data_IF_543219869129
#
_entry.id   IF_543219869129
#
_cell.length_a   1.000
_cell.length_b   1.000
_cell.length_c   1.000
_cell.angle_alpha   90.00
_cell.angle_beta   90.00
_cell.angle_gamma   90.00
#
_symmetry.space_group_name_H-M   'P 1'
#
loop_
_entity.id
_entity.type
_entity.pdbx_description
1 polymer ?
#
# COMPACT_ATOMS: atom_id res chain seq x y z
N UNK A 1 11.92 14.64 -11.29
CA UNK A 1 10.43 13.86 -10.57
C UNK A 1 10.63 13.73 -9.40
N UNK A 2 9.98 14.05 -8.67
CA UNK A 2 9.58 14.47 -7.23
C UNK A 2 9.22 12.41 -7.17
N UNK A 3 9.38 12.26 -5.97
CA UNK A 3 9.08 10.96 -5.34
C UNK A 3 7.67 11.47 -4.61
N UNK A 4 6.78 10.87 -4.27
CA UNK A 4 5.72 10.81 -3.51
C UNK A 4 6.16 10.08 -2.22
N UNK A 5 5.58 10.88 -0.98
CA UNK A 5 5.99 10.28 0.60
C UNK A 5 5.01 10.84 1.41
N UNK A 6 4.62 10.04 2.46
CA UNK A 6 4.16 10.43 3.50
C UNK A 6 4.83 11.79 3.99
N UNK A 7 4.33 12.78 4.38
CA UNK A 7 4.58 14.11 4.73
C UNK A 7 4.26 14.74 6.18
N UNK A 8 2.82 13.85 6.12
CA UNK A 8 2.06 13.80 7.85
C UNK A 8 1.46 12.94 7.81
N UNK A 9 1.03 12.40 9.43
CA UNK A 9 -0.07 11.92 10.06
C UNK A 9 -0.70 12.48 11.06
N UNK A 10 -1.91 12.87 11.01
CA UNK A 10 -2.88 13.20 11.85
C UNK A 10 -2.97 12.70 12.53
N UNK A 11 -3.72 11.19 12.46
CA UNK A 11 -4.41 10.00 13.26
C UNK A 11 -3.92 9.28 12.88
N UNK A 12 -4.38 8.09 13.59
CA UNK A 12 -4.39 6.66 13.43
C UNK A 12 -5.00 6.31 12.07
N UNK A 13 -6.16 7.15 10.94
CA UNK A 13 -7.01 6.68 10.74
C UNK A 13 -6.60 6.68 8.64
N UNK A 14 -5.58 8.18 9.44
CA UNK A 14 -5.44 8.89 8.02
C UNK A 14 -3.62 9.34 7.66
N UNK A 15 -3.19 9.54 6.51
CA UNK A 15 -2.31 10.08 6.38
C UNK A 15 -2.23 11.38 5.38
N UNK A 16 -1.41 12.30 4.79
CA UNK A 16 -1.45 13.38 3.62
C UNK A 16 0.67 13.23 3.52
N UNK A 17 -0.37 12.52 1.53
CA UNK A 17 1.06 12.67 0.64
C UNK A 17 1.04 14.07 -0.11
N UNK A 18 2.84 13.78 -0.17
CA UNK A 18 3.16 15.23 -0.93
C UNK A 18 2.40 14.96 -2.67
N UNK A 19 1.29 14.75 -2.81
CA UNK A 19 0.59 15.14 -4.32
C UNK A 19 -0.34 15.60 -4.66
N UNK A 20 -0.90 16.35 -4.84
CA UNK A 20 -1.54 17.05 -5.15
C UNK A 20 -2.89 17.23 -6.22
N UNK A 21 -3.73 18.25 -6.59
CA UNK A 21 -4.21 18.48 -7.78
C UNK A 21 -3.83 19.16 -9.04
N UNK A 22 -2.29 20.18 -8.33
CA UNK A 22 -1.71 20.78 -8.83
C UNK A 22 -0.15 19.96 -9.40
N UNK A 23 -0.21 18.77 -8.97
CA UNK A 23 1.16 18.24 -8.86
C UNK A 23 0.89 17.71 -10.77
N UNK A 24 2.23 18.41 -11.65
CA UNK A 24 2.75 18.74 -12.90
C UNK A 24 3.51 17.87 -13.68
N UNK A 25 2.74 16.24 -13.07
CA UNK A 25 3.47 15.00 -13.36
C UNK A 25 2.22 14.48 -14.12
N UNK A 26 2.20 14.55 -15.47
CA UNK A 26 1.16 13.59 -16.39
C UNK A 26 0.72 12.33 -16.28
N UNK A 27 1.98 11.79 -15.58
CA UNK A 27 1.96 10.32 -15.13
C UNK A 27 1.19 9.73 -13.99
N UNK A 28 1.10 11.07 -12.97
CA UNK A 28 0.92 10.78 -11.57
C UNK A 28 -0.62 11.57 -11.53
N UNK A 29 -1.11 11.67 -11.94
CA UNK A 29 -2.61 12.24 -12.33
C UNK A 29 -3.52 11.73 -10.74
N UNK A 30 -3.54 12.41 -9.66
CA UNK A 30 -4.38 12.29 -8.43
C UNK A 30 -5.68 12.16 -8.53
N UNK A 31 -6.54 10.94 -8.01
CA UNK A 31 -7.96 11.35 -8.72
C UNK A 31 -8.45 10.94 -7.14
N UNK A 32 -9.75 11.61 -6.50
CA UNK A 32 -10.77 10.58 -5.85
C UNK A 32 -10.82 9.57 -5.68
N UNK A 33 -10.73 8.72 -4.47
CA UNK A 33 -10.45 7.07 -4.71
C UNK A 33 -9.55 6.57 -5.27
N UNK A 34 -8.96 7.02 -6.28
CA UNK A 34 -7.25 6.62 -6.17
C UNK A 34 -6.87 5.71 -5.52
N UNK A 35 -6.34 4.18 -6.12
CA UNK A 35 -5.50 3.62 -4.91
C UNK A 35 -4.02 3.79 -4.45
N UNK A 36 -2.92 3.80 -3.76
CA UNK A 36 -1.98 4.01 -2.98
C UNK A 36 -1.23 3.07 -2.27
N UNK A 37 0.42 2.50 -2.30
CA UNK A 37 0.42 1.86 -1.78
C UNK A 37 1.78 2.45 -0.76
N UNK A 38 1.50 2.59 0.40
CA UNK A 38 2.91 2.81 0.98
C UNK A 38 4.07 1.69 0.99
N UNK A 39 5.25 1.77 0.70
CA UNK A 39 6.65 0.83 0.46
C UNK A 39 7.09 1.22 1.25
N UNK A 40 7.75 -0.08 1.37
CA UNK A 40 9.51 -0.01 2.13
C UNK A 40 10.66 0.44 0.84
N UNK A 41 11.90 0.54 1.68
CA UNK A 41 12.55 0.81 0.39
C UNK A 41 12.49 -0.55 -0.31
N UNK A 42 13.41 -0.19 -1.53
CA UNK A 42 13.44 -1.38 -2.57
C UNK A 42 14.51 -2.35 -2.34
N UNK A 43 13.92 -3.28 -2.68
CA UNK A 43 14.99 -4.58 -2.38
C UNK A 43 15.42 -4.73 -4.53
N UNK A 44 17.02 -4.47 -4.67
CA UNK A 44 16.91 -4.83 -6.30
C UNK A 44 16.98 -6.69 -6.50
N UNK A 45 16.23 -6.90 -7.51
CA UNK A 45 16.38 -8.00 -7.92
C UNK A 45 17.27 -8.64 -8.82
N UNK A 46 18.50 -8.96 -8.64
CA UNK A 46 19.34 -9.69 -9.86
C UNK A 46 18.75 -11.03 -9.82
N UNK A 47 19.09 -11.27 -11.45
CA UNK A 47 19.24 -12.75 -12.02
C UNK A 47 20.38 -13.34 -11.76
N UNK A 48 20.17 -14.34 -10.81
CA UNK A 48 21.66 -15.10 -10.74
C UNK A 48 22.76 -15.51 -11.77
N UNK A 49 22.07 -16.15 -12.24
CA UNK A 49 22.58 -16.81 -13.69
C UNK A 49 23.30 -15.58 -14.80
N UNK A 50 22.36 -14.47 -14.88
CA UNK A 50 23.07 -13.25 -15.67
C UNK A 50 23.46 -12.16 -15.58
N UNK A 51 23.28 -12.14 -13.88
CA UNK A 51 23.89 -10.80 -13.04
C UNK A 51 22.85 -9.73 -13.56
N UNK A 52 21.81 -9.30 -14.64
CA UNK A 52 21.44 -8.86 -15.10
C UNK A 52 20.30 -8.13 -14.06
N UNK A 53 20.35 -7.01 -13.30
CA UNK A 53 19.26 -6.19 -12.43
C UNK A 53 18.04 -6.18 -13.40
N UNK A 54 16.82 -6.82 -12.61
CA UNK A 54 15.94 -7.14 -13.28
C UNK A 54 14.69 -5.86 -12.26
N UNK A 55 15.31 -4.77 -11.84
CA UNK A 55 14.33 -4.20 -11.24
C UNK A 55 14.03 -3.63 -9.79
N UNK A 56 13.46 -3.27 -9.49
CA UNK A 56 13.31 -3.40 -7.77
C UNK A 56 12.18 -3.68 -6.70
N UNK A 57 12.74 -4.68 -5.92
CA UNK A 57 10.56 -5.09 -5.70
C UNK A 57 10.75 -4.15 -4.21
N UNK A 58 9.28 -3.63 -4.19
CA UNK A 58 9.09 -2.56 -3.34
C UNK A 58 7.73 -3.11 -1.98
N UNK A 59 8.53 -3.92 -1.08
CA UNK A 59 7.15 -4.64 -0.39
C UNK A 59 6.25 -3.46 0.58
N UNK A 60 5.59 -3.98 0.31
CA UNK A 60 3.71 -3.01 0.54
C UNK A 60 3.72 -2.91 1.99
N UNK A 61 4.07 -1.95 2.48
CA UNK A 61 3.55 -2.04 4.19
C UNK A 61 1.88 -1.82 4.40
N UNK A 62 1.49 -1.19 3.78
CA UNK A 62 -0.16 -0.74 3.53
C UNK A 62 -0.60 0.25 2.17
N UNK A 63 -2.17 -0.86 1.82
CA UNK A 63 -2.39 -0.03 0.96
C UNK A 63 -3.62 1.12 1.10
N UNK A 64 -3.68 2.16 0.88
CA UNK A 64 -4.62 3.19 1.43
C UNK A 64 -5.71 3.92 0.16
N UNK A 65 -6.46 4.33 0.33
CA UNK A 65 -6.88 4.85 -0.94
C UNK A 65 -7.42 6.65 -0.80
N UNK A 66 -6.97 7.39 -1.58
CA UNK A 66 -7.13 8.92 -1.58
C UNK A 66 -8.47 9.36 -1.12
N UNK A 67 -9.23 9.95 -0.24
CA UNK A 67 -10.36 10.05 -0.40
C UNK A 67 -10.53 12.15 0.28
N UNK A 68 -9.14 12.88 -0.44
CA UNK A 68 -9.09 14.17 -0.24
C UNK A 68 -8.39 14.69 -1.40
N UNK A 69 -8.15 15.81 -1.73
CA UNK A 69 -7.50 16.56 -2.77
C UNK A 69 -7.46 18.06 -2.53
N UNK A 70 -6.00 18.58 -2.34
CA UNK A 70 -5.72 20.00 -2.11
C UNK A 70 -4.52 19.92 -3.11
N UNK A 71 -4.04 21.36 -3.87
CA UNK A 71 -3.71 21.76 -4.29
C UNK A 71 -2.38 21.15 -4.24
N UNK A 72 -1.63 21.05 -3.15
CA UNK A 72 -0.62 20.73 -2.73
C UNK A 72 -0.08 19.33 -2.28
N UNK A 73 -1.34 18.42 -2.03
CA UNK A 73 -1.06 17.56 -0.81
C UNK A 73 -2.67 16.66 -0.89
N UNK A 74 -2.67 15.65 -0.41
CA UNK A 74 -3.66 14.82 -0.81
C UNK A 74 -4.05 13.97 0.58
N UNK A 75 -4.80 13.42 1.42
CA UNK A 75 -5.22 12.45 2.30
C UNK A 75 -5.94 11.07 1.96
N UNK A 76 -4.96 10.46 2.24
CA UNK A 76 -5.12 8.59 2.06
C UNK A 76 -5.66 8.03 3.26
N UNK A 77 -6.38 7.30 3.16
CA UNK A 77 -7.29 6.44 4.22
C UNK A 77 -7.21 4.92 4.02
N UNK A 78 -6.81 4.22 4.76
CA UNK A 78 -7.26 2.81 4.64
C UNK A 78 -8.62 2.14 4.20
N UNK A 79 -9.42 1.27 3.40
CA UNK A 79 -10.51 0.84 3.10
C UNK A 79 -10.64 0.03 3.53
N UNK A 80 -11.56 -0.36 4.66
CA UNK A 80 -12.01 -1.85 4.89
C UNK A 80 -13.47 -1.79 4.27
N UNK A 81 -13.29 -2.83 2.59
CA UNK A 81 -14.95 -3.14 2.44
C UNK A 81 -15.59 -4.52 2.80
N UNK A 82 -16.38 -4.15 4.50
CA UNK A 82 -17.08 -5.50 4.54
C UNK A 82 -18.12 -5.83 2.87
N UNK A 83 -17.52 -7.12 2.62
CA UNK A 83 -18.85 -7.68 2.20
C UNK A 83 -19.55 -8.17 2.43
N UNK A 84 -21.11 -7.57 2.60
CA UNK A 84 -21.91 -8.15 3.00
C UNK A 84 -23.22 -9.11 1.29
N UNK A 85 -22.80 -10.27 1.57
CA UNK A 85 -23.78 -10.73 0.34
C UNK A 85 -25.18 -10.71 0.52
N UNK A 86 -25.55 -10.37 -0.49
CA UNK A 86 -27.02 -10.23 -0.66
C UNK A 86 -28.20 -11.02 -0.39
N UNK A 87 -27.25 -12.00 -0.27
CA UNK A 87 -28.77 -13.53 -0.66
C UNK A 87 -28.20 -14.61 0.44
N UNK A 88 -27.42 -14.27 1.51
CA UNK A 88 -27.09 -14.69 2.75
C UNK A 88 -27.65 -14.40 3.76
N UNK A 89 -27.85 -12.98 3.47
CA UNK A 89 -27.82 -12.19 4.79
C UNK A 89 -29.18 -12.03 5.41
N UNK A 90 -29.93 -12.54 5.04
CA UNK A 90 -31.74 -12.26 5.52
C UNK A 90 -31.67 -13.09 6.72
N UNK A 91 -31.56 -14.07 6.92
CA UNK A 91 -31.26 -15.33 8.48
C UNK A 91 -30.29 -15.59 9.33
N UNK A 92 -28.88 -14.60 8.71
CA UNK A 92 -27.77 -15.22 9.97
C UNK A 92 -27.85 -14.14 10.55
N UNK A 93 -27.72 -14.19 12.22
CA UNK A 93 -27.73 -13.12 13.16
C UNK A 93 -26.09 -12.39 13.06
N UNK A 94 -26.06 -11.06 13.14
CA UNK A 94 -24.81 -10.50 13.02
C UNK A 94 -23.68 -11.49 13.83
N UNK A 95 -23.75 -11.95 14.01
CA UNK A 95 -22.58 -12.65 15.42
C UNK A 95 -22.01 -13.93 14.46
N UNK A 96 -22.64 -14.84 13.48
CA UNK A 96 -22.34 -15.22 12.53
C UNK A 96 -22.24 -15.35 10.88
N UNK A 97 -21.42 -14.12 11.19
CA UNK A 97 -20.95 -13.74 9.65
C UNK A 97 -19.89 -14.48 9.74
N UNK A 98 -19.47 -15.91 8.92
CA UNK A 98 -18.01 -15.86 8.85
C UNK A 98 -17.41 -15.26 7.91
N UNK A 99 -16.35 -14.52 8.03
CA UNK A 99 -15.54 -13.87 6.65
C UNK A 99 -14.67 -14.59 6.45
N UNK A 100 -14.20 -15.09 4.73
CA UNK A 100 -13.46 -15.67 4.20
C UNK A 100 -12.22 -14.33 4.80
N UNK A 101 -11.10 -15.00 4.97
CA UNK A 101 -9.92 -14.43 4.95
C UNK A 101 -8.80 -15.60 4.48
N UNK A 102 -8.28 -14.97 3.51
CA UNK A 102 -7.08 -15.80 3.13
C UNK A 102 -5.76 -15.54 3.63
N UNK A 103 -5.24 -16.62 4.37
CA UNK A 103 -4.23 -16.65 5.25
C UNK A 103 -2.73 -16.98 4.30
N UNK A 104 -1.60 -16.45 4.00
CA UNK A 104 -0.48 -17.03 3.68
C UNK A 104 0.65 -17.83 3.94
N UNK A 105 0.95 -18.96 3.94
CA UNK A 105 1.98 -19.85 4.96
C UNK A 105 3.02 -19.50 4.19
N UNK A 106 3.82 -19.83 5.32
CA UNK A 106 5.28 -19.69 5.21
C UNK A 106 5.83 -20.63 4.43
N UNK A 107 6.86 -20.42 3.84
CA UNK A 107 7.47 -20.99 2.69
C UNK A 107 8.70 -21.41 3.19
N UNK A 108 9.34 -22.60 2.84
CA UNK A 108 10.79 -23.57 3.49
C UNK A 108 11.60 -23.22 2.78
N UNK A 109 12.48 -21.84 2.94
CA UNK A 109 13.87 -21.12 1.73
C UNK A 109 14.78 -21.71 2.75
N UNK A 110 15.67 -22.08 1.65
CA UNK A 110 17.41 -21.58 2.28
C UNK A 110 17.72 -20.32 2.60
N UNK A 111 18.10 -20.33 3.88
CA UNK A 111 18.47 -18.68 4.67
C UNK A 111 20.02 -18.15 4.43
N UNK A 112 20.53 -18.82 3.12
CA UNK A 112 21.76 -18.50 3.26
C UNK A 112 21.81 -17.27 2.10
N UNK A 113 20.43 -17.18 1.36
CA UNK A 113 20.52 -16.70 0.21
C UNK A 113 19.14 -15.37 0.75
N UNK A 114 18.80 -15.12 1.63
CA UNK A 114 17.13 -14.44 2.52
C UNK A 114 17.94 -12.82 1.84
N UNK A 115 17.61 -12.15 1.05
CA UNK A 115 17.24 -10.50 1.27
C UNK A 115 16.51 -10.42 2.26
N UNK A 116 17.16 -10.17 3.82
CA UNK A 116 15.72 -9.68 4.43
C UNK A 116 16.18 -7.79 4.14
N UNK A 117 14.85 -7.86 3.92
CA UNK A 117 14.97 -5.73 3.84
C UNK A 117 14.49 -5.86 5.33
N UNK A 118 14.65 -4.77 5.99
CA UNK A 118 14.41 -3.96 7.35
C UNK A 118 12.41 -3.65 7.21
N UNK A 119 11.78 -4.90 7.43
CA UNK A 119 10.42 -4.93 6.92
C UNK A 119 10.14 -4.60 8.05
N UNK A 120 9.50 -3.40 7.75
CA UNK A 120 8.63 -2.18 8.65
C UNK A 120 7.43 -2.41 8.61
N UNK A 121 6.37 -2.76 9.69
CA UNK A 121 5.01 -2.97 9.49
C UNK A 121 4.29 -2.01 10.11
N UNK A 122 4.39 -0.53 10.13
CA UNK A 122 3.88 0.69 10.42
C UNK A 122 4.35 1.77 9.64
N UNK A 123 3.53 2.81 9.40
CA UNK A 123 3.89 3.69 8.58
C UNK A 123 4.60 5.39 8.84
N UNK A 124 5.43 5.85 8.27
CA UNK A 124 5.96 6.63 9.30
C UNK A 124 6.16 7.78 8.63
N UNK A 125 6.21 9.20 8.34
CA UNK A 125 6.63 10.32 8.10
C UNK A 125 8.08 10.08 7.05
N UNK A 126 7.97 10.53 5.62
CA UNK A 126 9.27 10.12 4.81
C UNK A 126 9.18 8.86 4.03
N UNK A 127 7.91 8.20 4.66
CA UNK A 127 8.01 6.63 3.39
C UNK A 127 7.50 6.71 2.50
N UNK A 128 7.78 6.36 1.43
CA UNK A 128 7.97 6.19 -0.03
C UNK A 128 6.66 5.39 -0.15
N UNK A 129 5.56 6.21 -1.09
CA UNK A 129 4.68 6.27 -1.49
C UNK A 129 4.62 5.64 -3.69
N UNK A 130 3.40 4.98 -3.95
CA UNK A 130 3.27 4.48 -5.15
C UNK A 130 1.91 4.33 -5.43
N UNK A 131 1.59 4.74 -6.69
CA UNK A 131 0.05 4.33 -7.29
C UNK A 131 -0.23 2.80 -7.68
N UNK A 132 -0.81 2.08 -7.22
CA UNK A 132 -1.66 0.83 -7.59
C UNK A 132 -2.62 0.48 -8.72
#
# INVERSE_FOLDING_TARGET
>A
MSEIKVIAIPDDTRIIVNIGSETNDEDKYVTEGKEIAVVCDGIDIVDPDTQKSLGSYYPIIEKLKITEIYDNFSVARKIVKKKTTPFAAANIPPMFREKEYSEFKHLNIDNSISLHPPYKNYISIGDKVRFI
#
